data_IF_407851366325
#
_entry.id   IF_407851366325
#
_cell.length_a   1.000
_cell.length_b   1.000
_cell.length_c   1.000
_cell.angle_alpha   90.00
_cell.angle_beta   90.00
_cell.angle_gamma   90.00
#
_symmetry.space_group_name_H-M   'P 1'
#
loop_
_entity.id
_entity.type
_entity.pdbx_description
1 polymer ?
#
# COMPACT_ATOMS: atom_id res chain seq x y z
N UNK A 1 -24.63 -6.12 -31.91
CA UNK A 1 -24.02 -6.63 -30.95
C UNK A 1 -24.39 -7.98 -30.14
N UNK A 2 -24.25 -9.25 -30.26
CA UNK A 2 -24.86 -9.96 -28.75
C UNK A 2 -23.97 -10.65 -28.39
N UNK A 3 -24.75 -10.89 -27.29
CA UNK A 3 -23.74 -11.48 -25.65
C UNK A 3 -22.30 -12.75 -26.38
N UNK A 4 -22.64 -13.42 -27.36
CA UNK A 4 -21.89 -14.44 -27.84
C UNK A 4 -20.52 -13.82 -28.64
N UNK A 5 -21.08 -12.32 -29.32
CA UNK A 5 -19.97 -11.51 -30.31
C UNK A 5 -19.42 -10.60 -29.17
N UNK A 6 -19.86 -10.32 -28.02
CA UNK A 6 -18.90 -9.22 -27.43
C UNK A 6 -18.08 -10.49 -26.34
N UNK A 7 -18.28 -11.17 -26.06
CA UNK A 7 -17.63 -12.04 -25.52
C UNK A 7 -16.24 -12.69 -26.36
N UNK A 8 -16.20 -13.01 -27.82
CA UNK A 8 -15.26 -13.39 -28.54
C UNK A 8 -14.31 -11.66 -28.97
N UNK A 9 -14.99 -10.86 -28.39
CA UNK A 9 -13.94 -9.75 -28.34
C UNK A 9 -13.67 -9.55 -26.99
N UNK A 10 -13.69 -10.03 -25.85
CA UNK A 10 -13.24 -9.82 -24.53
C UNK A 10 -11.98 -11.20 -24.88
N UNK A 11 -12.15 -11.85 -25.13
CA UNK A 11 -11.31 -13.08 -25.07
C UNK A 11 -9.73 -12.88 -26.26
N UNK A 12 -10.72 -12.32 -27.58
CA UNK A 12 -9.48 -11.88 -28.18
C UNK A 12 -8.56 -10.45 -27.57
N UNK A 13 -9.28 -9.64 -26.52
CA UNK A 13 -8.53 -8.11 -26.38
C UNK A 13 -8.14 -8.71 -24.67
N UNK A 14 -8.78 -9.56 -24.30
CA UNK A 14 -7.90 -9.90 -22.74
C UNK A 14 -7.04 -11.00 -22.67
N UNK A 15 -6.16 -11.60 -22.90
CA UNK A 15 -5.50 -12.55 -22.31
C UNK A 15 -5.73 -13.07 -21.25
N UNK A 16 -6.39 -14.17 -20.83
CA UNK A 16 -6.82 -15.14 -19.41
C UNK A 16 -5.71 -14.97 -18.93
N UNK A 17 -4.87 -14.25 -18.42
CA UNK A 17 -3.92 -14.33 -17.12
C UNK A 17 -4.01 -15.69 -16.35
N UNK A 18 -3.20 -16.49 -16.04
CA UNK A 18 -3.63 -17.13 -14.99
C UNK A 18 -3.57 -16.56 -13.60
N UNK A 19 -4.54 -16.87 -12.84
CA UNK A 19 -4.76 -16.43 -11.40
C UNK A 19 -3.34 -16.46 -10.81
N UNK A 20 -3.03 -15.92 -10.57
CA UNK A 20 -1.64 -15.48 -9.41
C UNK A 20 -2.46 -15.47 -8.04
N UNK A 21 -2.26 -16.85 -7.73
CA UNK A 21 -2.06 -17.62 -6.30
C UNK A 21 -1.08 -16.68 -6.25
N UNK A 22 -1.26 -15.64 -5.43
CA UNK A 22 0.06 -14.49 -4.86
C UNK A 22 0.19 -15.47 -3.59
N UNK A 23 1.25 -16.26 -3.47
CA UNK A 23 1.34 -16.85 -2.21
C UNK A 23 2.13 -16.45 -1.47
N UNK A 24 1.05 -16.42 -0.68
CA UNK A 24 1.50 -16.09 0.80
C UNK A 24 2.38 -16.42 1.10
N UNK A 25 3.68 -15.72 1.04
CA UNK A 25 5.24 -16.21 1.60
C UNK A 25 4.70 -16.11 3.24
N UNK A 26 4.98 -17.12 3.54
CA UNK A 26 5.07 -17.17 5.34
C UNK A 26 6.24 -16.18 5.35
N UNK A 27 6.39 -15.03 5.75
CA UNK A 27 7.34 -13.70 6.09
C UNK A 27 7.32 -14.57 7.35
N UNK A 28 8.78 -14.67 8.16
CA UNK A 28 9.03 -15.14 9.47
C UNK A 28 9.21 -13.36 9.92
N UNK A 29 8.41 -13.17 11.16
CA UNK A 29 7.96 -11.56 10.99
C UNK A 29 9.31 -11.09 12.11
N UNK A 30 10.03 -12.51 12.90
CA UNK A 30 11.16 -12.46 13.64
C UNK A 30 12.84 -11.92 12.35
N UNK A 31 12.61 -12.19 11.33
CA UNK A 31 13.59 -12.07 10.42
C UNK A 31 13.61 -10.51 9.52
N UNK A 32 12.07 -9.75 10.33
CA UNK A 32 12.30 -8.73 9.87
C UNK A 32 12.98 -7.45 10.73
N UNK A 33 14.03 -6.84 10.39
CA UNK A 33 14.36 -6.06 11.47
C UNK A 33 13.22 -4.71 11.87
N UNK A 34 13.37 -4.61 13.41
CA UNK A 34 12.20 -3.66 13.71
C UNK A 34 13.32 -1.97 13.35
N UNK A 35 12.21 -0.82 12.70
CA UNK A 35 13.06 0.28 12.25
C UNK A 35 13.31 0.66 14.18
N UNK A 36 14.76 1.44 13.53
CA UNK A 36 15.37 2.41 14.96
C UNK A 36 14.28 3.57 14.79
N UNK A 37 14.62 4.00 16.05
CA UNK A 37 13.84 5.69 16.15
C UNK A 37 14.01 6.36 15.28
N UNK A 38 15.38 6.73 14.82
CA UNK A 38 16.31 7.53 14.28
C UNK A 38 15.47 7.38 12.22
N UNK A 39 15.43 6.03 11.95
CA UNK A 39 15.23 6.03 11.06
C UNK A 39 13.59 6.36 11.03
N UNK A 40 12.52 6.17 12.04
CA UNK A 40 10.78 6.11 12.18
C UNK A 40 11.35 8.12 11.74
N UNK A 41 11.96 8.77 12.53
CA UNK A 41 11.90 10.22 12.76
C UNK A 41 12.31 10.71 11.32
N UNK A 42 13.20 10.31 10.16
CA UNK A 42 13.45 10.47 9.10
C UNK A 42 12.04 10.24 8.44
N UNK A 43 11.53 9.17 8.53
CA UNK A 43 10.74 8.88 7.59
C UNK A 43 9.31 9.67 8.04
N UNK A 44 8.96 10.31 9.47
CA UNK A 44 7.82 11.42 9.71
C UNK A 44 8.14 12.12 8.68
N UNK A 45 9.77 12.90 9.45
CA UNK A 45 9.55 14.49 9.04
C UNK A 45 9.29 14.22 7.35
N UNK A 46 9.91 13.65 6.40
CA UNK A 46 9.58 13.23 5.15
C UNK A 46 8.25 13.50 4.61
N UNK A 47 7.26 13.04 5.32
CA UNK A 47 5.76 13.29 5.03
C UNK A 47 5.36 14.77 4.83
N UNK A 48 4.66 14.56 3.75
CA UNK A 48 4.15 16.02 3.12
C UNK A 48 2.65 16.25 3.47
N UNK A 49 3.12 17.87 4.49
CA UNK A 49 1.74 18.45 4.76
C UNK A 49 0.87 18.52 4.08
N UNK A 50 -0.68 19.08 4.39
CA UNK A 50 -1.65 19.57 3.65
C UNK A 50 -1.98 18.96 2.70
N UNK A 51 -1.79 17.69 2.50
CA UNK A 51 -2.61 16.56 1.91
C UNK A 51 -4.20 16.31 2.44
N UNK A 52 -4.68 15.35 1.40
CA UNK A 52 -6.41 15.11 2.23
C UNK A 52 -5.63 13.70 2.68
N UNK A 53 -6.20 13.43 3.86
CA UNK A 53 -5.40 12.06 4.61
C UNK A 53 -6.10 10.77 3.46
N UNK A 54 -5.69 9.92 3.96
CA UNK A 54 -5.71 8.65 3.52
C UNK A 54 -7.29 8.25 4.13
N UNK A 55 -7.72 6.72 3.47
CA UNK A 55 -8.81 6.03 3.61
C UNK A 55 -9.37 6.19 5.27
N UNK A 56 -7.99 6.05 6.47
CA UNK A 56 -7.39 5.92 7.79
C UNK A 56 -7.60 7.59 8.06
N UNK A 57 -8.03 8.50 7.83
CA UNK A 57 -8.43 10.30 8.07
C UNK A 57 -7.14 10.92 9.03
N UNK A 58 -6.11 10.06 9.02
CA UNK A 58 -4.67 10.65 9.72
C UNK A 58 -3.99 12.07 8.52
N UNK A 59 -4.56 12.95 9.14
CA UNK A 59 -3.12 13.68 8.95
C UNK A 59 -1.99 13.95 9.11
N UNK A 60 -1.15 14.23 7.94
CA UNK A 60 0.41 13.83 8.47
C UNK A 60 1.15 14.63 9.19
N UNK A 61 0.64 15.68 9.86
CA UNK A 61 0.69 16.90 10.94
C UNK A 61 0.73 16.05 12.02
N UNK A 62 -0.75 15.12 12.40
CA UNK A 62 -0.87 14.27 13.74
C UNK A 62 0.51 13.21 14.03
N UNK A 63 0.90 12.74 12.36
CA UNK A 63 2.03 11.84 13.02
C UNK A 63 3.59 12.63 13.06
N UNK A 64 4.14 13.88 12.69
CA UNK A 64 4.75 14.92 13.13
C UNK A 64 4.72 15.31 14.62
N UNK A 65 3.41 15.65 15.03
CA UNK A 65 3.49 15.57 16.08
C UNK A 65 3.97 14.42 17.42
N UNK A 66 3.05 13.57 17.32
CA UNK A 66 3.29 12.19 18.04
C UNK A 66 4.79 11.76 18.10
N UNK A 67 5.29 12.30 17.19
CA UNK A 67 6.77 12.03 16.82
C UNK A 67 7.30 12.71 17.62
N UNK A 68 7.20 13.67 18.07
CA UNK A 68 8.22 14.85 18.96
C UNK A 68 7.66 14.83 20.16
N UNK A 69 6.56 13.83 20.84
CA UNK A 69 5.99 13.78 21.93
C UNK A 69 6.74 12.24 22.58
N UNK A 70 6.76 11.27 21.87
CA UNK A 70 7.58 10.54 21.58
C UNK A 70 8.80 10.20 23.10
N UNK A 71 8.87 9.44 23.88
CA UNK A 71 9.85 9.55 24.79
C UNK A 71 11.58 9.24 24.18
#
# INVERSE_FOLDING_TARGET
MTAREMQKVVEELIPTHPFRTDFETEIDDSNIPAFSMGELEVAVSSLKNRNTPEPDGIPAEILKETMKIAP
#
